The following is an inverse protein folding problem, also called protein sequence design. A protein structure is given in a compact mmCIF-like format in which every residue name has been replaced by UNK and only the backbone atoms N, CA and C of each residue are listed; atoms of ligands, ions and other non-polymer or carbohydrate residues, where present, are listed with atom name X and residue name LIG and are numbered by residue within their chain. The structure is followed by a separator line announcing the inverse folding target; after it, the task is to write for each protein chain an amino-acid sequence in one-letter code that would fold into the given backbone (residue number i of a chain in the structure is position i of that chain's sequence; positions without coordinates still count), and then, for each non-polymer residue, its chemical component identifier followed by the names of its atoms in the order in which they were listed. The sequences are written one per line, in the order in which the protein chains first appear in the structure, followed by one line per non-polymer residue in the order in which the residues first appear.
data_IF_316591359862
#
_entry.id   IF_316591359862
#
_cell.length_a   1.000
_cell.length_b   1.000
_cell.length_c   1.000
_cell.angle_alpha   90.00
_cell.angle_beta   90.00
_cell.angle_gamma   90.00
#
_symmetry.space_group_name_H-M   'P 1'
#
loop_
_entity.id
_entity.type
_entity.pdbx_description
1 polymer ?
#
# COMPACT_ATOMS: atom_id res chain seq x y z
N UNK A 1 6.78 16.00 -24.86
CA UNK A 1 5.57 14.80 -24.38
C UNK A 1 5.73 14.44 -22.35
N UNK A 2 4.41 15.35 -22.20
CA UNK A 2 4.40 15.51 -20.63
C UNK A 2 3.81 13.90 -20.66
N UNK A 3 4.71 12.78 -19.35
CA UNK A 3 4.57 11.96 -18.65
C UNK A 3 3.34 12.19 -18.00
N UNK A 4 2.36 10.93 -18.25
CA UNK A 4 1.29 11.16 -17.41
C UNK A 4 1.48 10.76 -15.82
N UNK A 5 1.55 11.69 -15.36
CA UNK A 5 2.24 11.71 -13.93
C UNK A 5 0.90 11.27 -12.93
N UNK A 6 1.51 10.20 -12.21
CA UNK A 6 -0.28 9.70 -11.57
C UNK A 6 0.93 9.16 -10.04
N UNK A 7 0.47 9.87 -8.87
CA UNK A 7 1.12 9.80 -7.63
C UNK A 7 -0.05 9.49 -6.89
N UNK A 8 0.64 8.57 -6.15
CA UNK A 8 -0.40 7.79 -4.83
C UNK A 8 -0.40 8.13 -3.45
N UNK A 9 -1.61 8.47 -2.86
CA UNK A 9 -1.35 8.51 -0.86
C UNK A 9 -1.76 6.87 -0.28
N UNK A 10 -0.79 6.46 -0.35
CA UNK A 10 -1.37 4.77 0.06
C UNK A 10 -1.82 4.37 1.79
N UNK A 11 -2.65 4.93 2.69
CA UNK A 11 -2.48 5.05 4.21
C UNK A 11 -3.27 3.58 4.15
N UNK A 12 -2.35 3.16 5.54
CA UNK A 12 -3.26 1.79 6.52
C UNK A 12 -4.49 2.40 7.21
N UNK A 13 -5.33 1.82 7.36
CA UNK A 13 -6.48 2.02 8.43
C UNK A 13 -6.32 1.78 9.84
N UNK A 14 -4.74 1.85 10.16
CA UNK A 14 -4.42 1.62 11.95
C UNK A 14 -4.45 2.20 12.43
N UNK A 15 -5.11 3.44 12.17
CA UNK A 15 -5.02 5.03 13.21
C UNK A 15 -6.02 6.43 12.24
N UNK A 16 -5.74 6.70 13.40
CA UNK A 16 -6.29 8.10 12.84
C UNK A 16 -5.09 9.05 11.90
N UNK A 17 -5.54 9.94 10.97
CA UNK A 17 -4.65 10.90 10.47
C UNK A 17 -3.82 11.66 11.24
N UNK A 18 -2.09 11.72 10.95
CA UNK A 18 -1.56 12.76 12.14
C UNK A 18 -0.62 13.23 11.00
N UNK A 19 0.01 13.89 11.46
CA UNK A 19 0.52 15.39 10.65
C UNK A 19 1.91 14.58 9.73
N UNK A 20 2.46 13.38 9.92
CA UNK A 20 3.89 12.67 9.38
C UNK A 20 2.52 12.14 7.94
N UNK A 21 1.47 11.61 7.99
CA UNK A 21 0.94 10.98 7.10
C UNK A 21 0.01 12.43 6.03
N UNK A 22 -0.43 13.39 7.01
CA UNK A 22 -0.90 14.10 6.06
C UNK A 22 0.42 14.89 5.19
N UNK A 23 1.58 15.20 5.67
CA UNK A 23 2.93 15.55 5.10
C UNK A 23 3.19 14.70 4.05
N UNK A 24 3.10 13.79 4.10
CA UNK A 24 3.07 12.75 3.28
C UNK A 24 2.09 12.62 1.26
N UNK A 25 0.54 12.66 2.50
CA UNK A 25 -0.48 12.88 1.19
C UNK A 25 0.00 14.57 0.87
N UNK A 26 0.24 15.31 1.25
CA UNK A 26 0.61 16.95 0.62
C UNK A 26 1.84 17.06 -0.40
N UNK A 27 2.26 16.43 -0.28
CA UNK A 27 4.10 16.10 -1.23
C UNK A 27 3.36 15.02 -2.19
N UNK A 28 2.75 14.56 -2.52
CA UNK A 28 2.02 13.84 -3.72
C UNK A 28 1.13 14.52 -3.97
N UNK A 29 0.08 15.32 -3.38
CA UNK A 29 -0.78 16.26 -4.06
C UNK A 29 -0.09 17.15 -4.61
N UNK A 30 0.62 18.09 -3.73
CA UNK A 30 1.34 19.01 -4.67
C UNK A 30 2.16 18.91 -5.55
N UNK A 31 2.90 17.89 -5.74
CA UNK A 31 3.36 17.35 -7.01
C UNK A 31 2.53 16.85 -8.36
N UNK A 32 1.34 16.40 -8.32
CA UNK A 32 0.39 16.20 -9.31
C UNK A 32 -0.05 17.44 -9.21
N UNK A 33 -1.02 17.94 -8.24
CA UNK A 33 -1.39 19.80 -8.81
C UNK A 33 -0.47 20.48 -9.58
N UNK A 34 0.80 20.45 -9.34
CA UNK A 34 1.71 21.46 -9.54
C UNK A 34 1.97 21.15 -11.44
N UNK A 35 2.27 19.62 -12.00
CA UNK A 35 1.99 19.22 -13.26
C UNK A 35 0.74 18.55 -13.66
N UNK A 36 0.12 19.09 -13.65
CA UNK A 36 -1.36 18.34 -13.74
C UNK A 36 -1.21 16.96 -13.70
N UNK A 37 -1.30 16.31 -13.55
CA UNK A 37 -1.14 15.04 -12.87
C UNK A 37 -2.32 14.26 -12.14
N UNK A 38 -2.35 13.06 -11.45
CA UNK A 38 -3.50 12.45 -10.97
C UNK A 38 -2.74 11.99 -10.12
N UNK A 39 -3.97 12.87 -8.98
CA UNK A 39 -3.60 12.06 -6.92
C UNK A 39 -4.33 11.10 -6.69
N UNK A 40 -4.12 9.90 -6.45
CA UNK A 40 -5.29 8.60 -6.32
C UNK A 40 -4.58 8.63 -4.77
N UNK A 41 -5.89 7.64 -3.86
CA UNK A 41 -5.83 7.41 -2.78
C UNK A 41 -6.12 5.63 -2.72
N UNK A 42 -5.63 4.81 -2.18
CA UNK A 42 -5.34 3.32 -2.30
C UNK A 42 -5.11 2.91 -0.92
N UNK A 43 -5.87 2.57 -0.27
CA UNK A 43 -5.85 1.92 1.23
C UNK A 43 -5.38 0.52 1.63
N UNK A 44 -4.63 0.51 2.26
CA UNK A 44 -3.42 -0.41 2.42
C UNK A 44 -4.23 -1.21 3.71
N UNK A 45 -5.27 -2.38 3.54
CA UNK A 45 -6.08 -2.61 4.94
C UNK A 45 -6.03 -4.25 4.97
N UNK A 46 -4.88 -4.29 4.33
CA UNK A 46 -4.55 -6.02 4.67
C UNK A 46 -4.48 -6.57 6.72
N UNK A 47 -4.23 -5.49 6.98
CA UNK A 47 -3.52 -5.86 8.50
C UNK A 47 -5.19 -5.62 9.06
N UNK A 48 -5.64 -6.47 9.28
CA UNK A 48 -6.63 -6.96 9.97
C UNK A 48 -6.86 -6.75 11.54
N UNK A 49 -5.33 -6.87 12.00
CA UNK A 49 -5.50 -7.26 13.30
C UNK A 49 -5.18 -6.06 13.76
N UNK A 50 -4.31 -4.70 13.33
CA UNK A 50 -4.74 -3.28 13.56
C UNK A 50 -5.74 -2.47 13.08
N UNK A 51 -6.78 -3.09 12.06
CA UNK A 51 -7.97 -2.26 11.52
C UNK A 51 -8.52 -1.15 13.16
N UNK A 52 -8.82 -0.26 12.70
CA UNK A 52 -9.57 0.76 13.32
C UNK A 52 -10.61 1.10 12.63
N UNK A 53 -11.76 0.84 13.54
CA UNK A 53 -13.25 1.50 13.23
C UNK A 53 -13.29 2.50 12.60
N UNK A 54 -13.66 3.40 11.54
CA UNK A 54 -14.04 4.29 11.23
C UNK A 54 -12.11 5.19 10.60
N UNK A 55 -11.10 4.16 10.22
CA UNK A 55 -9.65 4.78 10.00
C UNK A 55 -10.06 4.99 8.72
N UNK A 56 -10.26 4.11 7.98
CA UNK A 56 -10.47 4.98 6.61
C UNK A 56 -11.64 6.16 6.46
N UNK A 57 -12.54 6.36 6.81
CA UNK A 57 -13.59 7.24 7.09
C UNK A 57 -12.85 8.75 7.73
N UNK A 58 -12.12 8.41 8.82
CA UNK A 58 -11.27 9.54 9.08
C UNK A 58 -10.29 9.65 8.98
N UNK A 59 -9.17 9.39 7.74
CA UNK A 59 -8.36 9.69 7.16
C UNK A 59 -8.29 10.81 5.94
N UNK A 60 -9.89 10.07 5.08
CA UNK A 60 -10.42 10.71 4.20
C UNK A 60 -11.68 12.41 4.39
N UNK A 61 -12.20 12.12 5.62
CA UNK A 61 -12.41 13.10 6.08
C UNK A 61 -11.91 14.47 6.43
N UNK A 62 -10.46 14.30 6.92
CA UNK A 62 -9.35 15.17 7.92
C UNK A 62 -8.37 15.18 6.46
N UNK A 63 -7.92 14.47 4.94
CA UNK A 63 -7.76 15.33 4.22
C UNK A 63 -8.49 16.04 3.03
N UNK A 64 -9.68 16.16 3.37
CA UNK A 64 -10.55 16.77 2.79
C UNK A 64 -10.37 18.42 3.16
N UNK A 65 -10.40 18.19 5.15
CA UNK A 65 -10.52 19.10 5.74
C UNK A 65 -9.15 20.24 5.64
N UNK A 66 -8.13 19.45 5.58
CA UNK A 66 -6.96 20.13 4.78
C UNK A 66 -6.96 20.55 3.59
N UNK A 67 -7.74 20.60 2.72
CA UNK A 67 -8.04 21.04 0.87
C UNK A 67 -7.43 20.27 0.20
N UNK A 68 -7.13 18.84 0.91
CA UNK A 68 -6.28 18.08 -0.24
C UNK A 68 -7.66 17.45 -1.06
N UNK A 69 -8.02 17.55 -1.95
CA UNK A 69 -9.01 16.66 -2.55
C UNK A 69 -8.17 15.35 -3.80
N UNK A 70 -8.69 14.50 -4.49
CA UNK A 70 -8.30 13.69 -5.51
C UNK A 70 -9.39 13.45 -6.10
N UNK A 71 -8.45 12.42 -7.12
CA UNK A 71 -9.34 12.06 -8.39
C UNK A 71 -9.56 10.99 -8.40
N UNK A 72 -8.85 9.94 -7.79
CA UNK A 72 -9.66 8.61 -7.44
C UNK A 72 -9.52 8.04 -6.08
N UNK A 73 -10.00 6.80 -5.76
CA UNK A 73 -10.49 6.83 -4.47
C UNK A 73 -11.41 5.42 -4.52
N UNK A 74 -10.80 4.70 -3.34
CA UNK A 74 -12.11 4.04 -3.18
C UNK A 74 -13.81 4.05 -3.25
N UNK A 75 -13.67 5.65 -2.78
CA UNK A 75 -15.21 5.87 -2.96
C UNK A 75 -16.04 5.99 -4.31
N UNK A 76 -15.09 5.82 -5.50
CA UNK A 76 -15.29 6.36 -6.57
C UNK A 76 -15.15 4.87 -7.69
N UNK A 77 -13.72 4.26 -7.26
CA UNK A 77 -12.62 3.22 -8.41
C UNK A 77 -13.03 2.08 -7.82
N UNK A 78 -13.66 0.82 -8.10
CA UNK A 78 -13.21 -0.87 -7.57
C UNK A 78 -11.83 -0.75 -7.80
N UNK A 79 -11.46 -1.69 -6.42
CA UNK A 79 -9.72 -2.25 -6.64
C UNK A 79 -8.80 -1.20 -5.97
N UNK A 80 -9.37 -0.13 -5.36
CA UNK A 80 -8.52 0.87 -4.65
C UNK A 80 -8.38 0.42 -3.17
N UNK A 81 -8.68 -0.60 -2.72
CA UNK A 81 -8.18 -1.19 -1.10
C UNK A 81 -7.85 -2.15 -1.82
N UNK A 82 -6.61 -2.70 -0.37
CA UNK A 82 -5.37 -3.59 -0.81
C UNK A 82 -6.60 -5.09 -0.87
N UNK A 83 -7.04 -5.13 0.17
CA UNK A 83 -7.67 -6.10 0.06
C UNK A 83 -8.60 -6.99 -1.08
N UNK A 84 -9.32 -6.04 -1.84
CA UNK A 84 -10.00 -6.03 -3.01
C UNK A 84 -9.16 -6.39 -3.92
N UNK A 85 -7.58 -6.91 -4.23
CA UNK A 85 -7.05 -6.95 -5.04
C UNK A 85 -6.25 -8.56 -4.71
N UNK A 86 -6.70 -9.07 -3.77
CA UNK A 86 -5.76 -10.53 -3.53
C UNK A 86 -5.73 -11.59 -4.30
N UNK A 87 -6.19 -11.42 -5.59
CA UNK A 87 -6.46 -12.73 -6.93
C UNK A 87 -5.42 -11.92 -7.54
N UNK A 88 -5.11 -10.54 -7.73
CA UNK A 88 -4.49 -9.68 -9.13
C UNK A 88 -3.21 -10.62 -8.15
N UNK A 89 -2.79 -10.06 -6.71
CA UNK A 89 -1.38 -10.51 -6.00
C UNK A 89 -1.01 -11.97 -6.27
N UNK A 90 -2.38 -13.12 -6.24
CA UNK A 90 -1.59 -14.66 -5.95
C UNK A 90 -1.14 -14.77 -7.77
N UNK A 91 -2.28 -14.09 -8.42
CA UNK A 91 -1.67 -14.20 -10.20
C UNK A 91 -0.33 -13.72 -10.49
N UNK A 92 0.44 -12.72 -9.60
CA UNK A 92 1.90 -11.72 -10.59
C UNK A 92 2.42 -12.73 -9.22
N UNK A 93 2.18 -13.38 -7.98
CA UNK A 93 3.18 -13.92 -7.44
C UNK A 93 3.89 -15.69 -7.74
N UNK A 94 2.62 -16.09 -8.81
CA UNK A 94 2.85 -17.45 -9.56
C UNK A 94 3.37 -17.16 -10.79
N UNK A 95 3.12 -16.45 -11.13
CA UNK A 95 4.29 -15.60 -12.53
C UNK A 95 5.47 -15.75 -11.88
N UNK A 96 6.01 -14.88 -11.00
CA UNK A 96 7.09 -14.74 -10.39
C UNK A 96 7.89 -16.28 -9.80
N UNK A 97 7.12 -16.95 -9.32
CA UNK A 97 7.35 -18.38 -8.86
C UNK A 97 7.68 -19.33 -10.12
N UNK A 98 6.85 -19.28 -10.57
CA UNK A 98 7.24 -19.31 -12.12
C UNK A 98 8.35 -19.59 -13.03
N UNK A 99 8.51 -18.21 -12.87
CA UNK A 99 10.10 -17.27 -13.72
C UNK A 99 11.32 -17.57 -12.75
N UNK A 100 11.14 -18.49 -11.36
CA UNK A 100 12.27 -18.51 -10.84
C UNK A 100 12.66 -17.27 -9.89
N UNK A 101 11.70 -16.06 -10.22
CA UNK A 101 12.69 -14.66 -9.50
C UNK A 101 11.77 -14.82 -8.15
N UNK A 102 11.14 -15.47 -7.83
CA UNK A 102 10.62 -15.62 -6.16
C UNK A 102 10.80 -16.89 -5.42
N UNK A 103 10.80 -17.46 -4.92
CA UNK A 103 10.87 -18.69 -3.91
C UNK A 103 10.26 -18.77 -2.30
N UNK A 104 9.23 -19.96 -2.04
CA UNK A 104 8.75 -19.91 -0.84
C UNK A 104 9.42 -20.13 0.21
N UNK A 105 9.09 -19.35 1.18
CA UNK A 105 10.11 -19.54 2.47
C UNK A 105 8.88 -19.86 3.51
N UNK A 106 9.46 -20.76 4.84
CA UNK A 106 8.42 -21.00 6.07
C UNK A 106 9.27 -20.72 6.98
N UNK A 107 9.07 -18.93 7.46
CA UNK A 107 9.55 -18.53 8.67
C UNK A 107 8.43 -18.04 9.45
N UNK A 108 8.70 -17.82 10.89
CA UNK A 108 7.76 -17.37 12.10
C UNK A 108 7.86 -15.72 11.84
N UNK A 109 6.73 -14.96 11.85
CA UNK A 109 7.05 -13.57 11.62
C UNK A 109 8.05 -12.88 12.51
N UNK A 110 8.44 -13.17 13.37
CA UNK A 110 9.53 -12.76 14.22
C UNK A 110 10.78 -13.02 12.61
N UNK A 111 10.99 -13.73 11.89
CA UNK A 111 11.88 -13.92 11.40
C UNK A 111 11.60 -13.28 10.25
N UNK A 112 10.55 -13.13 9.88
CA UNK A 112 10.21 -12.34 8.74
C UNK A 112 10.39 -11.26 9.41
N UNK A 113 10.28 -10.70 10.42
CA UNK A 113 10.65 -8.89 10.50
C UNK A 113 12.11 -9.03 10.91
N UNK A 114 12.94 -10.00 10.64
CA UNK A 114 14.22 -9.81 10.99
C UNK A 114 14.91 -10.00 9.11
N UNK A 115 14.40 -10.19 8.34
CA UNK A 115 14.87 -10.82 7.39
C UNK A 115 14.07 -9.51 6.64
N UNK A 116 13.03 -8.86 6.98
CA UNK A 116 12.97 -7.57 6.29
C UNK A 116 13.82 -6.38 6.86
N UNK A 117 14.07 -6.63 7.38
CA UNK A 117 14.79 -5.78 8.08
C UNK A 117 16.33 -6.07 7.47
N UNK A 118 16.48 -6.95 7.51
CA UNK A 118 17.75 -7.80 6.44
C UNK A 118 17.96 -7.71 5.36
N UNK A 119 16.88 -7.46 4.56
CA UNK A 119 16.50 -7.21 3.44
C UNK A 119 16.49 -5.76 3.12
N UNK A 120 16.08 -5.07 3.75
CA UNK A 120 16.19 -3.82 3.80
C UNK A 120 17.40 -3.43 3.71
N UNK A 121 18.63 -4.31 4.13
CA UNK A 121 19.86 -3.66 4.10
C UNK A 121 20.48 -4.74 3.18
N UNK A 122 19.91 -5.32 2.57
CA UNK A 122 20.48 -5.98 1.38
C UNK A 122 19.87 -5.80 0.18
N UNK A 123 18.88 -4.78 0.01
CA UNK A 123 18.48 -4.75 -0.85
C UNK A 123 18.54 -5.15 -2.26
N UNK A 124 18.64 -5.85 -1.87
CA UNK A 124 19.55 -6.38 -3.96
C UNK A 124 18.82 -7.55 -3.75
N UNK A 125 18.62 -8.28 -3.08
CA UNK A 125 18.67 -9.61 -3.35
C UNK A 125 16.85 -9.59 -3.88
N UNK A 126 16.51 -9.14 -4.54
CA UNK A 126 15.44 -9.57 -5.09
C UNK A 126 14.53 -10.37 -4.71
N UNK A 127 15.31 -11.24 -3.58
CA UNK A 127 14.60 -12.67 -3.81
C UNK A 127 13.48 -11.92 -2.82
N UNK A 128 12.47 -11.97 -3.55
CA UNK A 128 10.85 -11.37 -2.74
C UNK A 128 10.46 -12.94 -2.17
N UNK A 129 10.15 -13.03 -0.88
CA UNK A 129 9.79 -13.87 0.13
C UNK A 129 8.63 -13.85 -0.20
N UNK A 130 7.71 -14.63 -0.46
CA UNK A 130 6.41 -14.81 -0.19
C UNK A 130 6.14 -15.56 1.06
N UNK A 131 5.45 -14.79 1.95
CA UNK A 131 4.98 -15.64 3.35
C UNK A 131 3.67 -16.92 2.72
N UNK A 132 3.86 -17.96 3.08
CA UNK A 132 2.69 -19.10 3.22
C UNK A 132 1.64 -18.54 4.15
N UNK A 133 0.79 -17.64 3.91
CA UNK A 133 -0.07 -17.59 5.39
C UNK A 133 -1.06 -18.67 5.53
N UNK A 134 -1.10 -19.56 5.04
CA UNK A 134 -2.48 -20.74 5.25
C UNK A 134 -2.04 -21.79 6.60
N UNK A 135 -2.23 -20.89 7.73
CA UNK A 135 -2.17 -21.65 8.83
C UNK A 135 -3.35 -21.39 9.54
N UNK A 136 -4.69 -21.85 9.01
CA UNK A 136 -5.71 -21.49 10.00
C UNK A 136 -5.34 -21.88 11.39
N UNK A 137 -5.61 -20.56 12.22
CA UNK A 137 -6.57 -20.65 14.01
C UNK A 137 -7.38 -19.80 14.23
#
# INVERSE_FOLDING_TARGET
MSKDIRVRYAPSPTGLLHIGNARTALFNYLYARHHGGTFLIRIEDTDRKRHVEDGERSQLENLRWLGMDWDESPESHENYRQSERLDLYQKYIDQLLAEGKAYKSYVTEXXXXXXXXXXXXXXXXXXTCIKNTSTNY
#
